data_IF_001708587836
#
_entry.id   IF_001708587836
#
_cell.length_a   1.000
_cell.length_b   1.000
_cell.length_c   1.000
_cell.angle_alpha   90.00
_cell.angle_beta   90.00
_cell.angle_gamma   90.00
#
_symmetry.space_group_name_H-M   'P 1'
#
loop_
_entity.id
_entity.type
_entity.pdbx_description
1 polymer ?
#
# COMPACT_ATOMS: atom_id res chain seq x y z
N UNK A 1 6.69 -13.03 -19.71
CA UNK A 1 7.11 -11.72 -18.91
C UNK A 1 8.46 -11.13 -19.25
N UNK A 2 7.62 -9.38 -18.48
CA UNK A 2 8.98 -7.98 -18.95
C UNK A 2 9.37 -8.67 -18.43
N UNK A 3 10.65 -8.47 -19.26
CA UNK A 3 12.38 -8.66 -18.93
C UNK A 3 13.11 -7.02 -18.51
N UNK A 4 11.51 -7.08 -17.34
CA UNK A 4 11.88 -5.71 -16.61
C UNK A 4 12.57 -6.25 -15.54
N UNK A 5 14.16 -6.03 -15.44
CA UNK A 5 14.77 -5.94 -14.25
C UNK A 5 15.14 -4.92 -13.33
N UNK A 6 14.62 -4.38 -12.39
CA UNK A 6 15.26 -3.23 -11.23
C UNK A 6 16.68 -3.09 -11.00
N UNK A 7 17.43 -1.83 -11.17
CA UNK A 7 18.40 -1.24 -10.74
C UNK A 7 18.70 -1.30 -9.02
N UNK A 8 19.37 -1.87 -8.80
CA UNK A 8 20.02 -1.59 -7.17
C UNK A 8 19.61 -0.11 -6.54
N UNK A 9 18.96 -0.15 -5.43
CA UNK A 9 18.67 1.17 -4.89
C UNK A 9 19.07 0.76 -3.65
N UNK A 10 19.69 1.91 -2.33
CA UNK A 10 20.30 1.44 -1.47
C UNK A 10 19.84 2.16 -1.00
N UNK A 11 18.93 2.16 0.47
CA UNK A 11 18.20 3.01 1.09
C UNK A 11 19.01 2.74 2.84
N UNK A 12 18.72 3.92 3.49
CA UNK A 12 19.15 3.30 5.02
C UNK A 12 18.12 2.75 5.92
N UNK A 13 17.83 1.66 5.39
CA UNK A 13 17.15 0.83 6.20
C UNK A 13 16.91 -0.68 5.79
N UNK A 14 16.68 -1.89 7.03
CA UNK A 14 16.84 -3.31 6.47
C UNK A 14 16.17 -4.09 5.53
N UNK A 15 15.34 -3.21 4.72
CA UNK A 15 14.49 -3.45 3.22
C UNK A 15 14.82 -3.66 1.96
N UNK A 16 14.63 -4.30 1.19
CA UNK A 16 14.84 -4.60 0.06
C UNK A 16 14.33 -3.52 -0.78
N UNK A 17 15.32 -2.45 -1.82
CA UNK A 17 14.75 -1.70 -2.71
C UNK A 17 15.10 -1.66 -3.94
N UNK A 18 14.25 -1.05 -4.66
CA UNK A 18 13.92 -1.67 -6.28
C UNK A 18 13.83 -0.44 -7.17
N UNK A 19 14.33 -0.11 -7.98
CA UNK A 19 14.57 1.31 -8.99
C UNK A 19 14.29 1.00 -10.45
N UNK A 20 13.19 1.41 -10.98
CA UNK A 20 13.25 1.02 -12.07
C UNK A 20 12.93 2.58 -13.06
N UNK A 21 13.65 2.87 -13.78
CA UNK A 21 13.57 4.53 -14.41
C UNK A 21 13.19 4.44 -15.81
N UNK A 22 12.19 5.32 -15.75
CA UNK A 22 11.58 5.98 -16.64
C UNK A 22 12.66 6.48 -18.18
N UNK A 23 11.77 6.11 -19.64
CA UNK A 23 12.85 6.55 -20.58
C UNK A 23 13.14 7.97 -20.75
N UNK A 24 12.00 8.64 -20.28
CA UNK A 24 12.35 10.39 -20.02
C UNK A 24 11.32 10.33 -18.66
N UNK A 25 12.05 10.72 -17.54
CA UNK A 25 11.13 11.07 -16.32
C UNK A 25 10.47 12.21 -16.44
N UNK A 26 9.59 12.44 -15.79
CA UNK A 26 8.27 13.69 -15.27
C UNK A 26 8.47 13.80 -14.32
N UNK A 27 8.36 12.31 -13.64
CA UNK A 27 8.03 13.01 -11.96
C UNK A 27 8.53 11.28 -11.33
N UNK A 28 8.28 11.16 -10.02
CA UNK A 28 8.70 10.19 -9.49
C UNK A 28 8.00 9.07 -8.47
N UNK A 29 7.45 8.11 -7.81
CA UNK A 29 6.23 7.47 -7.16
C UNK A 29 6.99 6.54 -6.44
N UNK A 30 7.14 6.18 -5.27
CA UNK A 30 7.35 5.27 -3.80
C UNK A 30 6.01 4.04 -4.37
N UNK A 31 6.42 3.01 -4.43
CA UNK A 31 5.10 2.14 -4.52
C UNK A 31 5.26 1.22 -3.19
N UNK A 32 4.32 1.05 -2.33
CA UNK A 32 4.29 0.04 -1.29
C UNK A 32 3.25 -0.83 -1.60
N UNK A 33 3.68 -2.48 -1.38
CA UNK A 33 3.24 -3.32 -1.54
C UNK A 33 2.01 -3.67 0.08
N UNK A 34 1.08 -4.64 -0.25
CA UNK A 34 0.01 -5.04 0.97
C UNK A 34 0.67 -6.27 1.85
N UNK A 35 0.17 -6.79 2.26
CA UNK A 35 0.51 -8.07 3.35
C UNK A 35 0.13 -9.22 2.05
N UNK A 36 1.41 -9.70 2.59
CA UNK A 36 1.36 -11.09 1.96
C UNK A 36 2.24 -11.38 0.52
N UNK A 37 2.41 -10.28 -0.19
CA UNK A 37 2.45 -9.96 -1.68
C UNK A 37 3.97 -9.23 -1.18
N UNK A 38 4.63 -8.83 -2.67
CA UNK A 38 5.85 -8.32 -2.70
C UNK A 38 5.93 -7.05 -3.63
N UNK A 39 6.84 -6.45 -3.78
CA UNK A 39 7.08 -4.99 -4.80
C UNK A 39 7.20 -5.81 -6.29
N UNK A 40 7.80 -6.53 -6.29
CA UNK A 40 7.90 -7.42 -7.76
C UNK A 40 6.68 -7.94 -8.52
N UNK A 41 5.88 -8.42 -7.90
CA UNK A 41 4.91 -8.50 -8.34
C UNK A 41 3.82 -7.36 -9.40
N UNK A 42 4.38 -6.02 -9.07
CA UNK A 42 3.78 -5.23 -9.80
C UNK A 42 3.84 -4.58 -11.35
N UNK A 43 5.04 -5.91 -11.90
CA UNK A 43 5.77 -5.63 -12.74
C UNK A 43 4.67 -6.52 -13.73
N UNK A 44 4.59 -7.78 -13.58
CA UNK A 44 3.13 -8.77 -14.22
C UNK A 44 2.04 -8.60 -13.89
N UNK A 45 1.47 -8.17 -12.50
CA UNK A 45 0.69 -8.49 -12.22
C UNK A 45 0.02 -6.80 -12.40
N UNK A 46 -0.91 -6.36 -11.00
CA UNK A 46 -1.61 -5.48 -10.86
C UNK A 46 -1.87 -4.24 -12.25
N UNK A 47 -2.64 -4.88 -13.25
CA UNK A 47 -2.45 -4.66 -14.48
C UNK A 47 -0.75 -4.11 -15.42
N UNK A 48 0.57 -4.47 -14.93
CA UNK A 48 1.41 -4.64 -15.06
C UNK A 48 1.57 -2.86 -14.83
N UNK A 49 1.30 -2.33 -13.26
CA UNK A 49 1.31 -1.25 -13.00
C UNK A 49 2.60 -0.42 -13.10
N UNK A 50 4.21 -1.23 -13.04
CA UNK A 50 5.56 -0.53 -13.48
C UNK A 50 5.68 -0.81 -14.61
N UNK A 51 5.53 -1.09 -15.49
CA UNK A 51 5.32 -0.83 -17.16
C UNK A 51 4.87 0.21 -17.78
N UNK A 52 3.24 0.09 -17.12
CA UNK A 52 2.50 1.62 -17.49
C UNK A 52 3.06 2.83 -16.88
N UNK A 53 3.55 3.13 -15.33
CA UNK A 53 4.04 3.80 -14.73
C UNK A 53 5.20 4.83 -15.59
N UNK A 54 5.96 3.54 -15.90
CA UNK A 54 7.55 4.25 -16.81
C UNK A 54 7.15 4.48 -17.91
N UNK A 55 5.97 4.12 -18.54
CA UNK A 55 5.49 4.39 -19.89
C UNK A 55 5.21 6.39 -20.10
N UNK A 56 4.72 5.87 -18.53
CA UNK A 56 3.31 7.18 -18.22
C UNK A 56 5.07 8.59 -17.63
N UNK A 57 6.16 7.96 -17.78
CA UNK A 57 7.36 8.98 -17.35
C UNK A 57 7.42 8.97 -16.18
N UNK A 58 7.10 7.61 -15.20
CA UNK A 58 7.48 8.04 -14.13
C UNK A 58 8.58 7.37 -13.57
N UNK A 59 9.49 7.51 -12.89
CA UNK A 59 10.43 7.07 -12.17
C UNK A 59 10.01 6.11 -11.30
N UNK A 60 10.21 4.53 -11.04
CA UNK A 60 9.56 4.08 -10.26
C UNK A 60 10.08 3.21 -8.99
N UNK A 61 10.39 3.22 -7.80
CA UNK A 61 11.08 3.18 -6.50
C UNK A 61 9.67 2.26 -6.21
N UNK A 62 10.10 1.12 -4.90
CA UNK A 62 9.38 -0.03 -4.75
C UNK A 62 10.19 -0.26 -3.15
N UNK A 63 9.56 -0.87 -2.57
CA UNK A 63 10.48 -1.92 -1.11
C UNK A 63 9.88 -2.60 -0.92
N UNK A 64 10.32 -3.70 -0.23
CA UNK A 64 9.64 -4.65 0.48
C UNK A 64 9.91 -5.04 1.55
N UNK A 65 8.38 -5.30 2.55
CA UNK A 65 8.29 -4.79 3.98
C UNK A 65 8.70 -5.88 4.30
N UNK A 66 9.33 -5.65 5.78
CA UNK A 66 10.07 -6.49 6.84
C UNK A 66 9.19 -8.02 6.54
N UNK A 67 9.86 -9.02 6.14
CA UNK A 67 10.09 -10.74 5.84
C UNK A 67 8.58 -11.02 5.04
N UNK A 68 9.10 -9.94 3.99
CA UNK A 68 7.89 -10.31 2.56
C UNK A 68 9.16 -9.92 1.42
N UNK A 69 8.92 -10.83 0.22
CA UNK A 69 9.63 -10.55 -0.92
C UNK A 69 11.01 -10.80 -0.52
N UNK A 70 11.79 -10.09 -0.94
CA UNK A 70 13.52 -9.87 -0.76
C UNK A 70 14.38 -9.36 0.94
N UNK A 71 12.70 -8.65 1.37
CA UNK A 71 13.29 -8.17 2.97
C UNK A 71 13.78 -9.70 3.94
N UNK A 72 14.74 -9.49 4.60
CA UNK A 72 14.69 -10.70 6.15
C UNK A 72 13.42 -10.53 6.64
N UNK A 73 13.38 -11.17 7.66
CA UNK A 73 12.60 -11.54 8.82
C UNK A 73 11.75 -13.03 8.69
N UNK A 74 11.11 -12.94 9.82
CA UNK A 74 10.02 -13.95 9.76
C UNK A 74 8.97 -13.84 8.87
N UNK A 75 8.94 -14.56 7.99
CA UNK A 75 7.51 -15.18 7.05
C UNK A 75 6.24 -13.96 7.69
N UNK A 76 5.93 -13.07 7.00
CA UNK A 76 4.34 -11.69 6.81
C UNK A 76 4.91 -11.50 8.22
N UNK A 77 5.69 -11.58 9.38
CA UNK A 77 5.60 -10.70 10.92
C UNK A 77 6.77 -9.54 10.76
N UNK A 78 5.52 -8.40 10.87
CA UNK A 78 5.56 -7.05 10.78
C UNK A 78 5.44 -6.21 11.69
N UNK A 79 6.30 -5.31 12.00
CA UNK A 79 5.99 -4.26 12.54
C UNK A 79 5.41 -2.87 12.09
N UNK A 80 4.11 -2.63 11.77
CA UNK A 80 3.49 -1.86 10.60
C UNK A 80 3.80 -0.32 11.18
N UNK A 81 4.14 0.11 12.29
CA UNK A 81 4.33 1.27 13.06
C UNK A 81 6.04 1.30 12.63
N UNK A 82 6.87 0.35 12.73
CA UNK A 82 8.35 0.42 12.23
C UNK A 82 8.24 0.59 10.67
N UNK A 83 7.59 0.28 9.66
CA UNK A 83 7.52 0.10 8.50
C UNK A 83 7.24 1.59 7.90
N UNK A 84 6.38 2.73 8.99
CA UNK A 84 6.96 3.99 8.24
C UNK A 84 8.11 4.90 8.49
N UNK A 85 8.83 4.03 9.27
CA UNK A 85 10.52 4.57 9.50
C UNK A 85 11.36 3.93 8.39
N UNK A 86 10.85 2.72 7.84
CA UNK A 86 11.54 2.41 6.36
C UNK A 86 11.13 2.96 5.40
N UNK A 87 9.60 3.31 5.62
CA UNK A 87 8.94 4.18 4.12
C UNK A 87 9.61 5.50 4.10
N UNK A 88 9.79 5.89 5.04
CA UNK A 88 10.44 7.47 5.58
C UNK A 88 11.66 7.66 5.18
N UNK A 89 12.83 6.28 4.89
CA UNK A 89 14.04 6.34 4.54
C UNK A 89 14.19 6.14 3.07
N UNK A 90 12.81 5.06 3.16
CA UNK A 90 12.88 4.86 1.36
C UNK A 90 12.53 6.70 0.86
N UNK A 91 12.04 7.26 0.96
CA UNK A 91 11.29 8.31 0.46
C UNK A 91 12.86 9.59 0.96
N UNK A 92 13.41 9.28 1.48
CA UNK A 92 14.39 10.06 1.81
C UNK A 92 15.89 9.72 0.83
N UNK A 93 15.86 8.55 0.59
CA UNK A 93 16.66 8.08 -0.57
C UNK A 93 16.40 8.11 -2.22
N UNK A 94 15.11 8.87 -2.13
CA UNK A 94 14.74 9.29 -3.68
C UNK A 94 15.48 10.81 -4.12
N UNK A 95 15.76 11.14 -5.18
CA UNK A 95 16.27 12.46 -5.72
C UNK A 95 15.60 13.11 -5.12
N UNK A 96 15.72 14.25 -5.02
CA UNK A 96 15.29 15.77 -4.58
C UNK A 96 14.46 16.40 -6.03
N UNK A 97 14.72 15.50 -7.45
CA UNK A 97 14.54 16.67 -9.04
C UNK A 97 13.67 16.31 -9.35
N UNK A 98 12.42 15.34 -8.44
CA UNK A 98 11.28 15.36 -9.53
C UNK A 98 10.26 15.11 -8.79
N UNK A 99 9.22 15.67 -9.02
CA UNK A 99 7.35 15.56 -8.34
C UNK A 99 7.92 14.22 -7.76
N UNK A 100 7.33 14.39 -6.27
CA UNK A 100 7.39 12.94 -5.80
C UNK A 100 6.07 12.47 -5.13
N UNK A 101 5.32 11.51 -5.63
CA UNK A 101 4.35 10.41 -5.74
C UNK A 101 4.55 9.55 -4.39
N UNK A 102 3.57 8.84 -3.73
CA UNK A 102 3.11 7.67 -3.10
C UNK A 102 2.28 7.07 -3.31
N UNK A 103 2.25 5.85 -3.48
CA UNK A 103 0.99 5.09 -3.45
C UNK A 103 1.45 3.80 -3.01
N UNK A 104 0.20 3.20 -1.92
CA UNK A 104 -0.01 2.34 -1.22
C UNK A 104 -1.13 1.54 -1.54
N UNK A 105 -0.67 0.13 -1.36
CA UNK A 105 -2.05 -0.95 -1.55
C UNK A 105 -2.34 -1.61 -0.25
N UNK A 106 -3.44 -1.91 0.42
CA UNK A 106 -3.71 -2.65 1.37
C UNK A 106 -2.89 -1.89 2.53
N UNK A 107 -2.40 -2.86 3.44
CA UNK A 107 -1.21 -2.49 4.09
C UNK A 107 -0.17 -1.39 4.01
N UNK A 108 0.30 -1.74 3.00
CA UNK A 108 1.42 -0.65 2.00
C UNK A 108 0.36 0.96 2.04
N UNK A 109 -0.77 0.76 2.19
CA UNK A 109 -1.62 1.96 1.85
C UNK A 109 -1.46 3.17 2.92
N UNK A 110 -1.96 1.72 4.42
CA UNK A 110 -1.52 2.61 5.89
C UNK A 110 -0.48 3.20 6.31
N UNK A 111 0.69 2.27 5.50
CA UNK A 111 2.35 2.74 5.98
C UNK A 111 2.29 3.95 5.64
N UNK A 112 1.98 3.78 3.96
CA UNK A 112 1.81 5.29 2.93
C UNK A 112 1.32 6.45 4.33
N UNK A 113 0.30 6.34 4.48
CA UNK A 113 -0.77 7.42 5.00
C UNK A 113 -0.07 7.81 6.47
N UNK A 114 0.38 6.83 7.33
CA UNK A 114 1.68 7.14 8.62
C UNK A 114 2.96 7.90 7.88
N UNK A 115 3.49 7.69 6.84
CA UNK A 115 4.53 8.45 6.18
C UNK A 115 4.14 9.83 5.80
N UNK A 116 2.86 9.89 4.84
CA UNK A 116 2.11 11.24 4.88
C UNK A 116 2.46 12.29 6.17
N UNK A 117 1.63 11.59 6.97
CA UNK A 117 0.65 12.51 8.51
C UNK A 117 2.46 12.25 9.37
N UNK A 118 3.39 11.92 9.23
CA UNK A 118 4.89 11.75 9.72
C UNK A 118 5.79 12.89 9.08
N UNK A 119 5.65 13.05 7.82
CA UNK A 119 6.18 13.98 7.30
C UNK A 119 5.95 14.18 5.37
N UNK A 120 4.51 15.15 5.74
CA UNK A 120 3.97 15.92 4.47
C UNK A 120 5.23 16.63 3.40
N UNK A 121 6.20 16.51 3.94
CA UNK A 121 7.08 17.61 2.86
C UNK A 121 7.52 16.93 1.44
N UNK A 122 7.40 18.07 0.43
CA UNK A 122 8.08 17.26 -0.85
C UNK A 122 7.03 16.07 -1.28
N UNK A 123 5.88 16.34 -1.25
CA UNK A 123 5.37 15.32 -1.73
C UNK A 123 4.13 15.93 -2.76
N UNK A 124 3.93 15.94 -4.08
CA UNK A 124 3.15 15.97 -4.79
C UNK A 124 1.84 15.49 -4.64
N UNK A 125 1.91 14.48 -4.11
CA UNK A 125 0.31 13.63 -4.19
C UNK A 125 0.19 12.17 -3.81
N UNK A 126 -0.76 11.69 -3.06
CA UNK A 126 -0.39 10.51 -2.33
C UNK A 126 -1.68 9.65 -3.27
N UNK A 127 -1.70 8.29 -3.68
CA UNK A 127 -2.83 7.71 -3.86
C UNK A 127 -2.87 5.82 -2.63
N UNK A 128 -3.98 6.01 -2.36
CA UNK A 128 -4.54 4.89 -1.21
C UNK A 128 -5.16 4.24 -2.30
N UNK A 129 -4.70 2.74 -2.22
CA UNK A 129 -5.42 1.57 -2.76
C UNK A 129 -6.18 0.49 -1.68
N UNK A 130 -7.48 0.42 -1.56
CA UNK A 130 -7.81 -0.74 -1.00
C UNK A 130 -7.04 -0.37 0.69
N UNK A 131 -7.16 0.71 1.16
CA UNK A 131 -5.67 1.06 2.73
C UNK A 131 -6.74 0.32 3.46
N UNK A 132 -5.82 -0.80 4.34
CA UNK A 132 -6.09 -1.42 5.74
C UNK A 132 -6.11 -0.49 6.76
N UNK A 133 -6.53 1.04 6.52
CA UNK A 133 -6.89 1.56 7.47
C UNK A 133 -7.79 1.07 8.36
N UNK A 134 -7.95 1.58 9.75
CA UNK A 134 -9.51 1.08 10.61
C UNK A 134 -9.90 2.36 11.35
N UNK A 135 -11.11 2.19 11.78
CA UNK A 135 -11.36 3.72 12.42
C UNK A 135 -10.57 3.41 13.63
N UNK A 136 -11.04 4.32 14.22
CA UNK A 136 -10.13 5.04 15.79
C UNK A 136 -10.63 3.10 16.76
N UNK A 137 -9.39 2.63 17.33
CA UNK A 137 -9.58 2.07 18.19
C UNK A 137 -10.11 2.32 19.00
N UNK A 138 -10.93 1.13 20.06
CA UNK A 138 -11.55 0.87 21.43
C UNK A 138 -10.70 0.63 22.08
N UNK A 139 -11.01 1.35 23.73
CA UNK A 139 -10.02 1.25 24.84
C UNK A 139 -9.59 -0.55 24.56
N UNK A 140 -10.62 -1.62 24.61
CA UNK A 140 -10.82 -2.83 24.84
C UNK A 140 -10.13 -3.52 23.71
N UNK A 141 -10.05 -3.12 22.50
CA UNK A 141 -9.67 -3.33 21.51
C UNK A 141 -7.71 -3.27 21.21
N UNK A 142 -7.31 -2.40 21.94
CA UNK A 142 -6.32 -1.72 22.27
C UNK A 142 -5.74 -3.06 23.05
N UNK A 143 -6.33 -3.11 24.26
CA UNK A 143 -5.89 -4.12 25.35
C UNK A 143 -5.49 -5.35 25.13
N UNK A 144 -6.45 -6.23 24.63
CA UNK A 144 -6.78 -6.94 23.59
C UNK A 144 -5.77 -7.26 22.43
N UNK A 145 -4.87 -6.58 21.64
CA UNK A 145 -4.63 -6.84 20.83
C UNK A 145 -2.96 -6.68 21.39
N UNK A 146 -2.99 -5.82 22.68
CA UNK A 146 -1.62 -5.53 23.11
C UNK A 146 -1.18 -7.14 23.97
N UNK A 147 -1.99 -7.65 24.74
CA UNK A 147 -2.09 -8.64 25.42
C UNK A 147 -1.56 -10.29 24.24
N UNK A 148 -2.44 -9.75 23.42
CA UNK A 148 -2.37 -11.36 21.91
C UNK A 148 -0.61 -11.06 21.42
N UNK A 149 -0.23 -9.88 21.17
CA UNK A 149 0.88 -9.39 20.83
C UNK A 149 2.39 -9.72 21.10
N UNK A 150 2.25 -9.44 22.69
CA UNK A 150 3.01 -9.85 24.04
C UNK A 150 3.18 -11.14 24.21
N UNK A 151 2.16 -12.01 24.22
CA UNK A 151 2.20 -13.60 24.14
C UNK A 151 2.98 -14.22 23.03
N UNK A 152 2.25 -13.91 21.96
CA UNK A 152 2.31 -14.47 20.40
C UNK A 152 2.51 -13.63 19.46
N UNK A 153 3.56 -12.91 19.49
CA UNK A 153 4.00 -12.18 18.50
C UNK A 153 3.61 -12.29 16.82
N UNK A 154 4.15 -13.71 16.32
CA UNK A 154 4.10 -14.25 15.06
C UNK A 154 2.40 -15.25 15.19
N UNK A 155 2.19 -15.37 16.21
CA UNK A 155 0.62 -16.38 16.42
C UNK A 155 -0.18 -15.59 15.67
N UNK A 156 -0.96 -16.28 15.10
CA UNK A 156 -2.24 -16.22 14.14
C UNK A 156 -3.39 -15.54 14.54
N UNK A 157 -3.96 -14.27 14.15
CA UNK A 157 -5.26 -13.39 14.42
C UNK A 157 -5.95 -14.52 15.33
N UNK A 158 -7.11 -14.31 15.42
CA UNK A 158 -8.15 -15.36 16.29
C UNK A 158 -9.40 -15.12 15.39
N UNK A 159 -9.18 -13.85 14.67
CA UNK A 159 -10.40 -13.52 13.55
C UNK A 159 -10.22 -14.24 12.13
N UNK A 160 -11.69 -14.39 11.89
CA UNK A 160 -11.45 -14.81 10.06
C UNK A 160 -10.75 -13.73 8.84
N UNK A 161 -9.74 -14.46 8.43
CA UNK A 161 -9.35 -13.86 7.43
C UNK A 161 -10.30 -14.39 5.64
N UNK A 162 -10.34 -13.37 5.08
CA UNK A 162 -11.00 -13.50 3.42
C UNK A 162 -10.02 -14.16 3.12
N UNK A 163 -10.09 -15.84 2.19
CA UNK A 163 -9.25 -16.38 1.17
C UNK A 163 -8.45 -15.41 0.03
N UNK A 164 -7.55 -15.96 -0.79
CA UNK A 164 -7.38 -15.58 -1.93
C UNK A 164 -8.55 -15.11 -2.83
N UNK A 165 -9.68 -15.87 -2.65
CA UNK A 165 -10.80 -15.64 -3.36
C UNK A 165 -11.12 -14.18 -3.42
N UNK A 166 -11.03 -13.41 -1.91
CA UNK A 166 -11.50 -12.21 -1.88
C UNK A 166 -10.61 -11.10 -2.44
N UNK A 167 -9.53 -11.44 -3.19
CA UNK A 167 -8.57 -10.69 -3.44
C UNK A 167 -9.13 -9.66 -5.06
N UNK A 168 -9.71 -10.86 -5.46
CA UNK A 168 -9.78 -9.94 -7.18
C UNK A 168 -11.03 -11.72 -8.07
N UNK A 169 -12.21 -11.01 -8.68
CA UNK A 169 -12.92 -11.61 -9.43
C UNK A 169 -12.59 -12.59 -10.62
N UNK A 170 -11.46 -12.38 -10.84
CA UNK A 170 -10.51 -12.68 -11.60
C UNK A 170 -9.96 -13.87 -11.88
N UNK A 171 -10.69 -15.31 -12.40
CA UNK A 171 -10.19 -16.48 -11.64
C UNK A 171 -8.81 -17.31 -12.58
N UNK A 172 -8.55 -16.47 -13.61
CA UNK A 172 -7.20 -16.88 -13.85
C UNK A 172 -5.98 -15.97 -13.05
N UNK A 173 -6.10 -15.14 -12.56
CA UNK A 173 -5.21 -14.54 -11.80
C UNK A 173 -5.41 -15.10 -10.28
N UNK A 174 -6.20 -15.52 -9.74
CA UNK A 174 -6.90 -16.47 -8.78
C UNK A 174 -5.57 -17.73 -8.58
N UNK A 175 -5.57 -18.18 -9.95
CA UNK A 175 -4.67 -19.57 -9.92
C UNK A 175 -3.40 -18.73 -10.10
N UNK A 176 -2.61 -17.61 -10.69
CA UNK A 176 -1.52 -17.11 -10.34
C UNK A 176 -1.32 -17.34 -9.01
N UNK A 177 -2.34 -16.64 -8.44
CA UNK A 177 -1.84 -15.84 -6.71
C UNK A 177 -1.80 -17.62 -6.06
N UNK A 178 -2.68 -18.25 -6.57
CA UNK A 178 -2.64 -19.87 -5.60
C UNK A 178 -1.24 -20.48 -5.81
N UNK A 179 -0.29 -20.26 -7.11
CA UNK A 179 0.64 -20.84 -7.77
C UNK A 179 1.84 -20.09 -7.27
N UNK A 180 1.64 -19.02 -6.91
CA UNK A 180 2.98 -18.07 -6.08
C UNK A 180 3.73 -18.51 -4.92
N UNK A 181 4.64 -19.03 -4.70
CA UNK A 181 5.29 -19.58 -3.76
C UNK A 181 6.01 -18.02 -2.49
N UNK A 182 5.96 -16.93 -3.29
CA UNK A 182 5.73 -15.48 -2.53
C UNK A 182 4.93 -15.07 -2.08
N UNK A 183 3.56 -15.38 -2.55
CA UNK A 183 2.72 -14.95 -1.39
C UNK A 183 2.41 -15.50 -0.28
N UNK A 184 2.13 -14.53 0.65
CA UNK A 184 1.46 -15.34 2.07
C UNK A 184 0.26 -15.39 2.37
N UNK A 185 -0.12 -16.42 1.95
CA UNK A 185 -2.17 -16.65 2.49
C UNK A 185 -2.30 -16.93 3.42
N UNK A 186 -1.65 -16.67 4.41
CA UNK A 186 -1.76 -17.72 6.31
C UNK A 186 -2.66 -16.04 6.46
N UNK A 187 -3.31 -16.63 8.11
CA UNK A 187 -3.99 -15.51 8.73
C UNK A 187 -2.76 -14.23 9.18
N UNK A 188 -3.33 -13.18 9.42
CA UNK A 188 -2.72 -12.13 9.59
C UNK A 188 -1.75 -12.07 11.22
N UNK A 189 -0.78 -12.03 11.38
CA UNK A 189 -0.36 -12.13 12.77
C UNK A 189 -0.63 -11.06 13.86
N UNK A 190 -0.67 -11.60 15.17
CA UNK A 190 -0.77 -10.64 16.15
C UNK A 190 0.00 -9.18 16.14
N UNK A 191 0.89 -9.34 15.72
CA UNK A 191 1.64 -8.23 15.60
C UNK A 191 1.59 -7.17 14.69
N UNK A 192 0.88 -7.93 13.83
CA UNK A 192 0.82 -7.21 12.22
C UNK A 192 -0.62 -5.74 12.89
N UNK A 193 -1.48 -7.35 13.52
CA UNK A 193 -3.29 -6.75 13.97
C UNK A 193 -2.65 -5.10 15.08
N UNK A 194 -1.99 -5.87 15.72
CA UNK A 194 -1.94 -4.32 16.99
C UNK A 194 -1.18 -3.26 16.22
N UNK A 195 -0.02 -3.73 15.79
CA UNK A 195 0.41 -2.26 14.88
C UNK A 195 -0.62 -1.34 14.18
N UNK A 196 -1.01 -2.19 13.17
CA UNK A 196 -1.89 -1.98 12.06
C UNK A 196 -3.25 -0.99 13.26
N UNK A 197 -3.72 -1.13 13.89
CA UNK A 197 -4.93 -0.32 15.00
C UNK A 197 -4.07 0.88 15.51
N UNK A 198 -2.47 0.50 15.68
CA UNK A 198 -1.72 1.43 16.69
C UNK A 198 -1.56 2.72 15.71
N UNK A 199 -0.86 2.02 14.31
CA UNK A 199 -0.89 3.41 13.14
C UNK A 199 -2.06 4.02 12.81
N UNK A 200 -3.23 3.17 12.50
CA UNK A 200 -4.73 3.96 12.67
C UNK A 200 -4.91 4.94 13.28
N UNK A 201 -4.60 4.47 14.90
CA UNK A 201 -4.75 5.39 15.69
C UNK A 201 -3.90 6.96 15.58
N UNK A 202 -2.72 6.61 15.48
CA UNK A 202 -1.47 7.88 14.93
C UNK A 202 -2.17 8.51 13.62
N UNK A 203 -2.63 8.21 12.44
CA UNK A 203 -3.00 8.73 11.48
C UNK A 203 -3.97 9.62 11.65
N UNK A 204 -5.00 8.80 12.52
CA UNK A 204 -6.25 9.51 13.02
C UNK A 204 -6.02 10.85 13.86
N UNK A 205 -5.34 10.65 14.70
CA UNK A 205 -4.81 12.03 15.67
C UNK A 205 -3.76 13.04 14.70
N UNK A 206 -3.80 12.77 13.71
CA UNK A 206 -2.81 13.89 12.94
C UNK A 206 -3.87 14.25 11.52
N UNK A 207 -4.88 13.68 11.10
CA UNK A 207 -5.88 13.95 9.90
C UNK A 207 -5.70 15.15 9.44
N UNK A 208 -5.84 16.17 10.29
CA UNK A 208 -5.89 17.95 9.85
C UNK A 208 -5.18 18.18 9.96
N UNK A 209 -3.72 17.53 9.74
CA UNK A 209 -2.02 18.01 9.04
C UNK A 209 -1.97 17.43 7.91
N UNK A 210 -2.96 16.89 7.19
CA UNK A 210 -2.87 15.86 5.77
C UNK A 210 -3.44 17.51 5.08
N UNK A 211 -2.29 17.82 4.34
CA UNK A 211 -3.06 18.60 2.92
C UNK A 211 -2.56 18.48 1.66
N UNK A 212 -1.86 17.47 1.62
CA UNK A 212 -1.23 16.66 -0.02
C UNK A 212 -2.50 16.13 -0.24
N UNK A 213 -2.60 16.88 -1.94
CA UNK A 213 -3.39 15.88 -2.52
C UNK A 213 -3.25 14.25 -2.57
N UNK A 214 -4.69 13.89 -2.29
CA UNK A 214 -4.76 12.71 -2.47
C UNK A 214 -6.47 11.91 -3.13
N UNK A 215 -5.19 10.86 -4.01
CA UNK A 215 -6.49 9.85 -4.26
C UNK A 215 -6.87 8.84 -3.79
N UNK A 216 -8.35 8.18 -3.22
CA UNK A 216 -8.32 7.50 -2.28
C UNK A 216 -9.46 6.09 -3.68
N UNK A 217 -9.02 5.03 -4.08
CA UNK A 217 -9.87 3.87 -5.02
C UNK A 217 -9.97 3.21 -3.70
N UNK A 218 -11.27 2.54 -3.65
CA UNK A 218 -11.29 1.12 -3.11
C UNK A 218 -12.87 0.41 -3.99
N UNK A 219 -12.25 -0.40 -3.70
CA UNK A 219 -14.02 -1.43 -4.19
C UNK A 219 -15.14 -1.45 -3.26
N UNK A 220 -16.18 -1.74 -3.19
CA UNK A 220 -17.57 -2.03 -2.06
C UNK A 220 -17.82 -3.32 -1.89
N UNK A 221 -17.01 -4.33 -2.71
CA UNK A 221 -16.96 -6.21 -2.47
C UNK A 221 -15.74 -6.01 -1.90
N UNK A 222 -14.93 -5.30 -1.22
CA UNK A 222 -13.78 -5.62 -0.43
C UNK A 222 -14.05 -6.29 0.52
N UNK A 223 -13.35 -7.42 0.84
CA UNK A 223 -13.90 -8.31 2.24
C UNK A 223 -12.69 -8.24 3.54
N UNK A 224 -11.43 -8.00 2.72
CA UNK A 224 -10.66 -7.35 3.20
C UNK A 224 -10.00 -6.33 4.05
N UNK A 225 -10.48 -5.43 3.16
CA UNK A 225 -10.91 -3.67 4.35
C UNK A 225 -12.10 -3.21 4.14
N UNK A 226 -12.65 -2.19 4.46
CA UNK A 226 -13.89 -1.79 4.96
C UNK A 226 -13.63 -0.34 4.17
N UNK A 227 -14.14 -0.55 2.88
CA UNK A 227 -14.21 1.01 2.01
C UNK A 227 -14.60 1.71 2.55
N UNK A 228 -15.31 1.90 3.96
CA UNK A 228 -15.99 2.70 4.68
C UNK A 228 -14.97 3.58 5.25
N UNK A 229 -14.12 2.94 5.60
CA UNK A 229 -12.61 3.70 6.33
C UNK A 229 -11.90 4.66 5.53
N UNK A 230 -12.06 4.45 4.15
CA UNK A 230 -11.50 5.27 2.91
C UNK A 230 -12.25 6.04 2.62
N UNK A 231 -13.61 6.27 2.60
CA UNK A 231 -15.10 7.48 2.70
C UNK A 231 -14.25 8.12 3.85
N UNK A 232 -14.42 7.71 5.46
CA UNK A 232 -14.57 8.51 6.66
C UNK A 232 -12.24 9.14 6.27
N UNK A 233 -11.55 8.40 6.11
CA UNK A 233 -10.43 8.94 5.95
C UNK A 233 -10.14 10.58 5.50
N UNK A 234 -11.22 9.79 3.70
CA UNK A 234 -11.56 11.02 2.70
C UNK A 234 -12.29 12.17 3.26
N UNK A 235 -13.05 12.09 4.15
CA UNK A 235 -13.43 13.18 4.73
C UNK A 235 -12.70 14.54 5.75
N UNK A 236 -12.48 13.37 6.62
CA UNK A 236 -11.79 13.62 7.39
C UNK A 236 -10.18 14.75 7.54
N UNK A 237 -9.37 13.95 6.53
CA UNK A 237 -8.20 14.83 6.11
C UNK A 237 -8.36 16.63 5.56
N UNK A 238 -7.42 17.50 6.23
CA UNK A 238 -7.79 19.05 5.50
C UNK A 238 -7.18 18.64 4.09
N UNK A 239 -6.62 18.13 3.64
CA UNK A 239 -6.50 18.05 1.47
C UNK A 239 -7.92 19.09 1.10
N UNK A 240 -7.60 19.85 0.74
CA UNK A 240 -8.31 20.74 -0.83
C UNK A 240 -8.75 20.20 -1.89
N UNK A 241 -7.92 19.29 -2.08
CA UNK A 241 -7.25 18.50 -3.31
C UNK A 241 -7.69 17.02 -2.92
N UNK A 242 -8.86 16.35 -2.84
CA UNK A 242 -9.03 15.05 -2.46
C UNK A 242 -9.96 14.80 -3.29
N UNK A 243 -9.49 13.16 -3.74
CA UNK A 243 -10.65 12.52 -4.58
C UNK A 243 -11.10 11.25 -4.11
N UNK A 244 -12.29 10.80 -3.98
CA UNK A 244 -12.63 9.58 -3.31
C UNK A 244 -13.29 8.69 -5.07
N UNK A 245 -13.35 7.74 -5.40
CA UNK A 245 -13.56 6.90 -6.13
C UNK A 245 -13.55 5.21 -5.22
N UNK A 246 -15.49 5.16 -5.15
CA UNK A 246 -15.68 3.73 -4.95
C UNK A 246 -16.09 2.92 -5.53
N UNK A 247 -15.69 2.17 -6.47
CA UNK A 247 -15.70 1.10 -7.63
C UNK A 247 -16.78 0.25 -7.38
N UNK A 248 -18.08 -0.04 -7.83
CA UNK A 248 -19.37 -1.19 -7.84
C UNK A 248 -18.25 -2.38 -8.07
N UNK A 249 -19.06 -3.18 -7.24
CA UNK A 249 -18.76 -5.03 -7.32
C UNK A 249 -17.07 -4.70 -7.20
N UNK A 250 -16.23 -3.96 -6.85
CA UNK A 250 -14.59 -4.10 -6.90
C UNK A 250 -14.13 -5.19 -5.65
N UNK A 251 -13.24 -5.91 -5.74
CA UNK A 251 -12.70 -6.41 -4.79
C UNK A 251 -11.58 -5.96 -4.29
N UNK A 252 -10.45 -6.50 -3.54
CA UNK A 252 -9.70 -6.02 -2.69
C UNK A 252 -8.67 -5.29 -4.06
N UNK A 253 -7.76 -5.92 -4.71
CA UNK A 253 -6.69 -6.27 -6.06
C UNK A 253 -7.67 -5.33 -7.20
N UNK A 254 -8.03 -3.96 -6.92
CA UNK A 254 -9.34 -3.61 -8.14
C UNK A 254 -8.30 -3.65 -9.15
N UNK A 255 -6.56 -3.02 -9.24
CA UNK A 255 -5.55 -3.45 -10.88
C UNK A 255 -5.63 -4.65 -11.23
N UNK A 256 -6.36 -5.78 -10.28
CA UNK A 256 -5.89 -7.03 -10.80
C UNK A 256 -7.74 -7.59 -10.78
N UNK A 257 -8.21 -6.82 -10.51
CA UNK A 257 -9.67 -7.17 -10.86
C UNK A 257 -10.62 -7.13 -12.49
N UNK A 258 -11.60 -7.87 -12.49
CA UNK A 258 -12.25 -7.77 -14.27
C UNK A 258 -12.57 -6.09 -13.98
N UNK A 259 -12.68 -5.44 -13.50
CA UNK A 259 -12.49 -4.14 -13.40
C UNK A 259 -11.48 -3.32 -14.15
N UNK A 260 -9.99 -3.81 -13.32
CA UNK A 260 -9.30 -2.86 -13.80
C UNK A 260 -8.98 -2.04 -14.98
N UNK A 261 -9.54 -2.48 -15.70
CA UNK A 261 -9.16 -1.08 -17.07
C UNK A 261 -9.61 0.40 -16.60
N UNK A 262 -11.05 0.24 -15.76
CA UNK A 262 -11.54 1.78 -15.70
C UNK A 262 -10.83 2.02 -14.56
N UNK A 263 -10.37 0.91 -13.36
CA UNK A 263 -9.52 1.64 -12.52
C UNK A 263 -8.03 2.33 -12.54
N UNK A 264 -7.33 1.56 -14.01
CA UNK A 264 -6.73 2.22 -14.23
C UNK A 264 -6.36 3.55 -15.06
N UNK A 265 -7.38 3.56 -16.19
CA UNK A 265 -7.89 4.92 -16.74
C UNK A 265 -7.84 5.90 -15.61
N UNK A 266 -8.95 5.90 -14.56
CA UNK A 266 -8.88 6.68 -13.23
C UNK A 266 -7.75 7.07 -13.22
N UNK A 267 -6.70 6.14 -12.22
CA UNK A 267 -6.12 6.53 -11.69
C UNK A 267 -5.02 7.31 -12.30
N UNK A 268 -4.50 6.76 -13.79
CA UNK A 268 -3.80 7.62 -14.90
C UNK A 268 -3.89 9.15 -15.19
N UNK A 269 -5.36 9.13 -15.14
CA UNK A 269 -5.89 10.33 -15.37
C UNK A 269 -5.54 11.60 -14.24
N UNK A 270 -5.80 10.64 -12.83
CA UNK A 270 -5.92 11.70 -11.95
C UNK A 270 -3.83 12.12 -11.25
N UNK A 271 -3.34 11.20 -12.49
CA UNK A 271 -1.86 11.52 -12.30
C UNK A 271 -1.82 12.05 -13.05
N UNK A 272 -1.72 12.01 -14.18
CA UNK A 272 -1.39 13.10 -15.32
C UNK A 272 -1.62 14.56 -14.98
N UNK A 273 -2.81 14.85 -14.66
CA UNK A 273 -3.04 16.52 -13.74
C UNK A 273 -2.45 16.85 -13.09
N UNK A 274 -1.56 16.28 -12.36
CA UNK A 274 -0.47 16.57 -11.47
C UNK A 274 1.00 16.40 -11.43
N UNK A 275 0.98 15.86 -12.72
CA UNK A 275 2.18 15.83 -13.87
C UNK A 275 2.70 17.28 -14.27
N UNK A 276 3.46 18.17 -13.81
CA UNK A 276 3.85 19.52 -14.84
C UNK A 276 4.94 19.27 -15.39
#
# INVERSE_FOLDING_TARGET
>A
MSNLTPAPWLIDAPVAGYFFKAPKPKAQILLQHGYGEYALRYVDQYSKLIPKLLEQGFDVYAIDLQGHGNTAGERALIDVVNAVDDHLAARDAMPKKLPTFLMGHSLGGIVTAGSVVRNPENLEAVVLSSSAMQTPSKGWERSLSKVMAAISPSGPMPLPRPGIEALTRDQDLLKIIDADKEMFTGKAKNLVARTTLMLSDEVWSKVSSWVVPTLFIHGDQDTSTDHKNSISLHEAIASTDKTLKIYADGFHELLNDTIAKTVEKDLFAWLDKRVK
#
